data_IF_238261399877
#
_entry.id   IF_238261399877
#
_cell.length_a   1.000
_cell.length_b   1.000
_cell.length_c   1.000
_cell.angle_alpha   90.00
_cell.angle_beta   90.00
_cell.angle_gamma   90.00
#
_symmetry.space_group_name_H-M   'P 1'
#
loop_
_entity.id
_entity.type
_entity.pdbx_description
1 polymer ?
#
# COMPACT_ATOMS: atom_id res chain seq x y z
N UNK A 1 29.64 -51.52 -15.72
CA UNK A 1 29.13 -50.32 -16.26
C UNK A 1 27.22 -50.58 -15.45
N UNK A 2 27.66 -49.41 -14.55
CA UNK A 2 26.25 -48.92 -14.22
C UNK A 2 26.42 -47.29 -13.80
N UNK A 3 25.24 -47.11 -14.85
CA UNK A 3 25.05 -45.30 -14.76
C UNK A 3 24.38 -45.21 -13.84
N UNK A 4 24.26 -44.60 -12.92
CA UNK A 4 23.57 -43.55 -11.96
C UNK A 4 22.83 -42.01 -12.35
N UNK A 5 21.43 -42.39 -12.91
CA UNK A 5 20.55 -41.42 -13.66
C UNK A 5 20.58 -40.30 -12.70
N UNK A 6 21.13 -39.28 -12.55
CA UNK A 6 20.83 -38.28 -11.53
C UNK A 6 19.18 -37.84 -11.96
N UNK A 7 17.91 -37.39 -11.43
CA UNK A 7 17.10 -37.10 -11.41
C UNK A 7 16.91 -35.90 -10.97
N UNK A 8 16.91 -34.45 -12.02
CA UNK A 8 16.77 -33.08 -11.95
C UNK A 8 15.58 -33.58 -11.28
N UNK A 9 14.61 -32.30 -10.09
CA UNK A 9 13.88 -31.79 -9.68
C UNK A 9 13.77 -30.74 -10.55
N UNK A 10 12.21 -31.13 -11.27
CA UNK A 10 11.44 -30.36 -12.20
C UNK A 10 11.35 -28.69 -11.24
N UNK A 11 11.68 -27.77 -11.09
CA UNK A 11 10.82 -26.75 -10.95
C UNK A 11 9.62 -26.28 -11.52
N UNK A 12 8.59 -26.03 -10.46
CA UNK A 12 7.20 -25.82 -10.78
C UNK A 12 7.41 -24.25 -12.00
N UNK A 13 7.32 -24.56 -12.87
CA UNK A 13 6.69 -23.26 -13.64
C UNK A 13 6.08 -22.59 -13.35
N UNK A 14 5.58 -21.75 -12.26
CA UNK A 14 4.00 -20.91 -11.59
C UNK A 14 3.73 -20.42 -12.91
N UNK A 15 2.42 -20.97 -13.54
CA UNK A 15 1.61 -20.24 -14.20
C UNK A 15 1.95 -18.88 -14.94
N UNK A 16 2.54 -17.74 -15.23
CA UNK A 16 2.19 -16.32 -15.56
C UNK A 16 0.84 -15.84 -15.07
N UNK A 17 0.89 -15.05 -13.76
CA UNK A 17 -0.21 -14.83 -13.33
C UNK A 17 -0.47 -13.79 -14.89
N UNK A 18 -1.91 -13.68 -14.92
CA UNK A 18 -2.67 -12.87 -15.96
C UNK A 18 -2.74 -11.89 -15.59
N UNK A 19 -1.84 -10.78 -16.19
CA UNK A 19 -2.29 -9.14 -15.99
C UNK A 19 -3.40 -8.74 -15.19
N UNK A 20 -4.36 -9.34 -15.43
CA UNK A 20 -5.97 -8.96 -14.91
C UNK A 20 -5.88 -9.19 -13.45
N UNK A 21 -4.89 -10.20 -13.09
CA UNK A 21 -4.69 -10.12 -11.28
C UNK A 21 -3.90 -9.11 -10.83
N UNK A 22 -3.16 -8.55 -11.35
CA UNK A 22 -2.25 -7.38 -10.90
C UNK A 22 -2.64 -6.28 -10.58
N UNK A 23 -3.60 -5.49 -11.49
CA UNK A 23 -4.60 -4.23 -11.80
C UNK A 23 -4.99 -4.77 -10.72
N UNK A 24 -5.75 -3.48 -9.77
CA UNK A 24 -6.82 -2.71 -8.90
C UNK A 24 -7.80 -2.38 -9.68
N UNK A 25 -8.85 -3.22 -9.53
CA UNK A 25 -10.19 -2.61 -10.33
C UNK A 25 -11.35 -2.53 -9.69
N UNK A 26 -12.40 -2.29 -10.36
CA UNK A 26 -13.69 -1.67 -9.73
C UNK A 26 -14.36 -2.91 -8.98
N UNK A 27 -14.33 -4.28 -10.11
CA UNK A 27 -15.12 -5.10 -9.15
C UNK A 27 -14.20 -5.78 -7.95
N UNK A 28 -12.77 -5.77 -7.80
CA UNK A 28 -11.79 -5.90 -6.57
C UNK A 28 -12.42 -4.96 -5.58
N UNK A 29 -12.65 -3.30 -5.57
CA UNK A 29 -12.97 -2.65 -4.78
C UNK A 29 -14.46 -2.92 -4.12
N UNK A 30 -15.25 -3.09 -4.87
CA UNK A 30 -16.67 -3.78 -4.47
C UNK A 30 -16.66 -5.05 -3.91
N UNK A 31 -15.46 -6.13 -4.33
CA UNK A 31 -15.60 -6.89 -3.33
C UNK A 31 -15.34 -6.75 -1.98
N UNK A 32 -14.65 -6.06 -1.50
CA UNK A 32 -13.51 -5.85 -0.46
C UNK A 32 -14.46 -4.82 0.43
N UNK A 33 -15.58 -4.05 -0.18
CA UNK A 33 -16.98 -3.13 0.10
C UNK A 33 -17.79 -4.22 0.73
N UNK A 34 -18.14 -5.25 -0.15
CA UNK A 34 -19.26 -6.12 0.15
C UNK A 34 -18.61 -6.78 1.52
N UNK A 35 -17.56 -7.48 1.62
CA UNK A 35 -16.38 -8.14 3.06
C UNK A 35 -16.94 -7.39 3.46
N UNK A 36 -16.87 -6.21 3.66
CA UNK A 36 -16.78 -5.53 5.10
C UNK A 36 -17.92 -4.55 5.42
N UNK A 37 -19.22 -5.38 4.52
CA UNK A 37 -20.64 -4.90 5.02
C UNK A 37 -21.17 -6.29 5.96
N UNK A 38 -20.42 -7.38 5.74
CA UNK A 38 -20.60 -8.33 6.07
C UNK A 38 -19.52 -8.82 7.69
N UNK A 39 -18.94 -8.02 7.37
CA UNK A 39 -18.03 -7.99 8.79
C UNK A 39 -18.37 -7.18 9.92
N UNK A 40 -17.90 -7.92 11.70
CA UNK A 40 -18.42 -7.62 12.65
C UNK A 40 -17.19 -6.58 13.22
N UNK A 41 -17.62 -5.33 13.80
CA UNK A 41 -16.96 -4.51 14.41
C UNK A 41 -17.02 -4.11 15.78
N UNK A 42 -17.74 -4.90 16.01
CA UNK A 42 -18.63 -4.45 17.66
C UNK A 42 -17.57 -5.79 19.07
N UNK A 43 -16.79 -5.14 19.75
CA UNK A 43 -15.67 -5.64 20.48
C UNK A 43 -17.03 -6.58 21.16
N UNK A 44 -16.26 -8.07 21.00
CA UNK A 44 -17.46 -8.74 22.24
C UNK A 44 -16.57 -8.58 23.63
N UNK A 45 -17.11 -8.30 25.00
CA UNK A 45 -17.02 -7.97 26.40
C UNK A 45 -16.19 -9.68 26.92
N UNK A 46 -16.53 -10.67 25.92
CA UNK A 46 -15.78 -11.72 26.31
C UNK A 46 -14.53 -12.36 25.35
N UNK A 47 -14.00 -11.52 24.70
CA UNK A 47 -12.86 -11.46 24.00
C UNK A 47 -11.88 -10.21 24.09
N UNK A 48 -10.68 -10.40 24.11
CA UNK A 48 -9.51 -9.59 23.97
C UNK A 48 -9.13 -9.71 22.50
N UNK A 49 -9.54 -10.10 21.65
CA UNK A 49 -9.29 -10.03 20.26
C UNK A 49 -10.01 -9.12 19.62
N UNK A 50 -8.78 -8.51 18.52
CA UNK A 50 -9.41 -7.08 17.57
C UNK A 50 -10.85 -7.73 16.62
N UNK A 51 -11.88 -6.92 17.11
CA UNK A 51 -13.08 -7.39 15.88
C UNK A 51 -12.86 -7.64 14.45
N UNK A 52 -13.56 -8.92 13.83
CA UNK A 52 -12.87 -9.46 12.71
C UNK A 52 -13.21 -8.08 11.59
N UNK A 53 -13.95 -7.27 11.45
CA UNK A 53 -14.11 -6.13 10.84
C UNK A 53 -12.88 -5.24 10.14
N UNK A 54 -12.43 -4.65 11.72
CA UNK A 54 -10.59 -4.17 11.63
C UNK A 54 -9.94 -5.13 11.21
N UNK A 55 -9.53 -6.34 10.99
CA UNK A 55 -8.74 -7.22 10.18
C UNK A 55 -8.86 -7.48 8.92
N UNK A 56 -11.05 -7.34 8.75
CA UNK A 56 -10.54 -7.36 7.20
C UNK A 56 -10.36 -5.42 6.83
N UNK A 57 -10.53 -4.72 7.55
CA UNK A 57 -9.99 -3.29 7.25
C UNK A 57 -8.82 -3.12 6.69
N UNK A 58 -7.90 -4.20 7.52
CA UNK A 58 -6.32 -3.61 7.47
C UNK A 58 -6.35 -4.40 6.50
N UNK A 59 -6.43 -5.84 5.86
CA UNK A 59 -6.23 -6.59 4.82
C UNK A 59 -6.47 -6.23 3.66
N UNK A 60 -7.62 -5.15 3.88
CA UNK A 60 -8.32 -4.57 2.21
C UNK A 60 -7.54 -3.61 2.30
N UNK A 61 -6.54 -2.58 3.16
CA UNK A 61 -5.72 -1.60 3.04
C UNK A 61 -4.46 -1.99 2.35
N UNK A 62 -3.90 -3.27 2.72
CA UNK A 62 -2.68 -4.07 2.22
C UNK A 62 -2.46 -4.33 1.15
N UNK A 63 -3.78 -4.91 0.27
CA UNK A 63 -4.55 -5.43 -0.93
C UNK A 63 -4.16 -4.38 -1.92
N UNK A 64 -4.75 -2.65 -1.52
CA UNK A 64 -4.77 -1.93 -2.52
C UNK A 64 -3.16 -1.51 -2.43
N UNK A 65 -2.36 -1.31 -1.44
CA UNK A 65 -1.15 -0.66 -0.60
C UNK A 65 -0.33 -1.99 -2.16
N UNK A 66 -0.03 -3.31 -1.87
CA UNK A 66 0.45 -4.54 -3.03
C UNK A 66 -0.06 -4.04 -3.79
N UNK A 67 -1.14 -3.94 -4.65
CA UNK A 67 -1.20 -3.75 -5.74
C UNK A 67 -0.55 -1.92 -6.43
N UNK A 68 -0.51 -1.42 -5.92
CA UNK A 68 -0.11 0.06 -6.02
C UNK A 68 1.24 -0.24 -6.63
N UNK A 69 1.97 -0.55 -5.31
CA UNK A 69 3.43 -0.73 -5.49
C UNK A 69 4.10 -1.85 -6.61
N UNK A 70 3.15 -2.86 -7.14
CA UNK A 70 3.41 -3.77 -8.18
C UNK A 70 3.84 -2.77 -9.18
N UNK A 71 2.28 -1.98 -9.64
CA UNK A 71 3.17 -0.46 -10.56
C UNK A 71 4.07 -0.41 -10.48
N UNK A 72 4.37 0.05 -9.33
CA UNK A 72 6.09 0.98 -9.04
C UNK A 72 7.22 -0.18 -9.32
N UNK A 73 7.15 -1.26 -9.05
CA UNK A 73 7.85 -2.88 -9.60
C UNK A 73 8.05 -2.83 -10.69
N UNK A 74 6.88 -2.76 -11.31
CA UNK A 74 7.24 -3.11 -12.95
C UNK A 74 7.88 -1.49 -13.55
N UNK A 75 7.66 -0.71 -13.03
CA UNK A 75 8.50 0.50 -13.19
C UNK A 75 10.19 0.05 -12.97
N UNK A 76 10.72 -0.05 -11.81
CA UNK A 76 11.30 0.06 -11.43
C UNK A 76 12.44 -1.86 -12.19
N UNK A 77 11.68 -2.37 -12.33
CA UNK A 77 12.32 -3.52 -13.71
C UNK A 77 12.12 -2.94 -14.95
N UNK A 78 11.75 -1.84 -15.15
CA UNK A 78 12.28 -1.42 -17.14
C UNK A 78 10.90 -1.88 -17.74
N UNK A 79 9.62 -2.60 -16.81
CA UNK A 79 8.43 -3.29 -17.95
C UNK A 79 7.40 -2.15 -18.20
N UNK A 80 7.62 -0.95 -17.35
CA UNK A 80 6.97 0.04 -17.57
C UNK A 80 7.45 1.44 -17.87
N UNK A 81 7.62 2.49 -18.52
CA UNK A 81 7.81 3.82 -18.71
C UNK A 81 6.90 4.85 -17.08
N UNK A 82 7.21 5.49 -17.31
CA UNK A 82 7.17 6.67 -16.12
C UNK A 82 5.88 7.08 -16.54
N UNK A 83 5.45 7.29 -17.47
CA UNK A 83 4.13 8.10 -18.09
C UNK A 83 2.86 6.36 -17.89
N UNK A 84 3.42 5.53 -18.41
CA UNK A 84 2.67 4.15 -18.20
C UNK A 84 2.32 3.60 -16.32
N UNK A 85 3.36 3.89 -15.71
CA UNK A 85 2.84 3.55 -14.43
C UNK A 85 2.63 4.87 -13.41
N UNK A 86 2.35 6.27 -14.22
CA UNK A 86 1.40 7.02 -13.85
C UNK A 86 -0.45 6.79 -13.98
N UNK A 87 -0.20 6.89 -15.36
CA UNK A 87 -1.34 6.11 -15.99
C UNK A 87 -2.09 5.23 -14.77
N UNK A 88 -1.41 3.86 -15.00
CA UNK A 88 -1.68 3.25 -14.14
C UNK A 88 -2.00 2.82 -12.52
N UNK A 89 -1.02 3.47 -11.98
CA UNK A 89 -1.24 4.67 -10.39
C UNK A 89 -2.62 5.38 -10.74
N UNK A 90 -2.92 6.65 -11.22
CA UNK A 90 -3.89 7.08 -11.30
C UNK A 90 -5.43 6.52 -11.65
N UNK A 91 -5.45 5.40 -12.98
CA UNK A 91 -6.80 4.89 -12.69
C UNK A 91 -6.99 3.80 -11.17
N UNK A 92 -5.96 3.67 -10.66
CA UNK A 92 -6.11 2.63 -9.15
C UNK A 92 -6.48 3.92 -8.16
N UNK A 93 -5.97 4.90 -8.61
CA UNK A 93 -6.30 5.89 -7.15
C UNK A 93 -7.77 6.75 -7.49
N UNK A 94 -8.27 6.78 -8.65
CA UNK A 94 -9.45 7.03 -9.31
C UNK A 94 -10.73 6.23 -8.23
N UNK A 95 -10.65 4.81 -8.22
CA UNK A 95 -11.28 3.35 -7.73
C UNK A 95 -11.14 3.91 -6.46
N UNK A 96 -9.88 3.79 -5.75
CA UNK A 96 -9.59 3.94 -4.17
C UNK A 96 -9.97 5.25 -3.71
N UNK A 97 -9.78 6.38 -4.20
CA UNK A 97 -11.00 8.14 -3.47
C UNK A 97 -11.48 8.49 -4.62
N UNK A 98 -12.48 7.31 -4.75
CA UNK A 98 -13.94 7.62 -5.35
C UNK A 98 -14.95 7.55 -4.30
N UNK A 99 -15.97 8.41 -4.67
CA UNK A 99 -17.01 8.75 -3.51
C UNK A 99 -17.18 7.51 -2.65
N UNK A 100 -17.90 8.17 -1.37
CA UNK A 100 -17.47 7.12 -0.07
C UNK A 100 -18.96 6.84 -0.29
N UNK A 101 -19.35 5.15 0.16
CA UNK A 101 -20.62 4.97 0.27
C UNK A 101 -21.59 5.82 1.52
N UNK A 102 -22.82 5.82 1.36
CA UNK A 102 -23.51 6.46 2.52
C UNK A 102 -24.15 5.42 3.02
N UNK A 103 -23.32 4.90 4.01
CA UNK A 103 -23.82 3.79 4.55
C UNK A 103 -23.01 3.50 6.03
N UNK A 104 -23.27 2.40 6.48
CA UNK A 104 -22.41 2.50 7.74
C UNK A 104 -21.34 1.95 7.88
N UNK A 105 -20.79 1.84 6.49
CA UNK A 105 -19.08 1.64 6.01
C UNK A 105 -18.56 3.23 6.09
N UNK A 106 -19.38 4.40 5.96
CA UNK A 106 -18.78 5.59 5.66
C UNK A 106 -17.55 5.77 5.95
N UNK A 107 -17.16 6.16 7.91
CA UNK A 107 -15.98 6.48 8.40
C UNK A 107 -15.06 5.73 8.28
N UNK A 108 -15.71 4.10 8.30
CA UNK A 108 -14.24 3.37 8.27
C UNK A 108 -13.55 3.38 7.04
N UNK A 109 -14.52 3.60 6.03
CA UNK A 109 -14.04 3.53 4.17
C UNK A 109 -13.21 5.45 4.12
N UNK A 110 -13.98 6.58 4.95
CA UNK A 110 -13.12 7.84 4.70
C UNK A 110 -11.90 7.47 5.31
N UNK A 111 -11.73 6.84 7.13
CA UNK A 111 -10.67 6.89 7.22
C UNK A 111 -9.51 5.77 6.36
N UNK A 112 -9.98 4.91 5.92
CA UNK A 112 -9.08 4.25 5.14
C UNK A 112 -8.50 5.13 4.06
N UNK A 113 -9.54 5.38 3.40
CA UNK A 113 -9.06 6.86 2.08
C UNK A 113 -7.88 7.82 3.02
N UNK A 114 -7.93 8.22 3.60
CA UNK A 114 -7.23 9.49 4.25
C UNK A 114 -5.94 8.49 4.36
N UNK A 115 -5.48 7.37 5.31
CA UNK A 115 -4.35 6.44 5.32
C UNK A 115 -3.67 6.49 4.12
N UNK A 116 -4.73 6.21 2.90
CA UNK A 116 -3.60 5.84 1.50
C UNK A 116 -3.27 6.98 0.88
N UNK A 117 -3.82 8.16 1.24
CA UNK A 117 -3.19 9.22 0.47
C UNK A 117 -1.92 9.51 0.33
N UNK A 118 -1.20 9.13 1.52
CA UNK A 118 0.66 9.03 1.29
C UNK A 118 1.29 7.85 0.52
N UNK A 119 0.04 6.78 0.34
CA UNK A 119 0.49 5.51 -0.65
C UNK A 119 0.78 5.93 -2.16
N UNK A 120 -0.51 6.73 -2.45
CA UNK A 120 -0.89 7.75 -3.75
C UNK A 120 0.31 8.41 -4.33
N UNK A 121 0.77 9.48 -3.31
CA UNK A 121 1.54 10.95 -3.49
C UNK A 121 3.53 10.27 -3.43
N UNK A 122 2.96 9.48 -2.53
CA UNK A 122 4.50 8.82 -2.49
C UNK A 122 4.92 7.94 -3.71
N UNK A 123 4.39 6.71 -3.83
CA UNK A 123 4.32 6.40 -5.38
C UNK A 123 4.54 7.30 -6.50
N UNK A 124 3.94 8.72 -6.24
CA UNK A 124 4.13 9.83 -7.88
C UNK A 124 5.77 10.22 -7.25
N UNK A 125 5.64 10.65 -6.54
CA UNK A 125 6.91 11.49 -5.88
C UNK A 125 7.89 10.56 -6.25
N UNK A 126 8.19 9.30 -6.02
CA UNK A 126 9.05 8.03 -6.52
C UNK A 126 8.95 7.83 -7.73
N UNK A 127 8.30 8.01 -8.44
CA UNK A 127 7.80 7.85 -10.23
C UNK A 127 8.36 9.45 -10.60
N UNK A 128 8.00 10.23 -10.39
CA UNK A 128 8.81 11.62 -10.27
C UNK A 128 10.78 11.70 -10.47
N UNK A 129 10.65 11.28 -9.23
CA UNK A 129 12.96 10.93 -8.82
C UNK A 129 12.60 12.10 -8.24
N UNK A 130 11.70 13.04 -7.77
CA UNK A 130 11.87 14.49 -6.57
C UNK A 130 11.61 13.98 -5.46
N UNK A 131 12.30 13.29 -4.67
CA UNK A 131 11.48 13.46 -2.73
C UNK A 131 13.03 13.86 -2.01
N UNK A 132 12.72 13.91 -0.79
CA UNK A 132 13.67 14.50 0.28
C UNK A 132 14.21 13.10 0.93
N UNK A 133 15.39 12.80 1.77
CA UNK A 133 15.31 11.29 2.02
C UNK A 133 15.95 11.72 3.75
N UNK A 134 16.16 12.45 4.07
CA UNK A 134 16.19 12.95 5.58
C UNK A 134 15.26 12.54 6.81
N UNK A 135 14.61 11.26 6.39
CA UNK A 135 13.10 10.95 7.19
C UNK A 135 13.21 11.87 8.90
N UNK A 136 14.29 11.25 9.34
CA UNK A 136 13.84 12.00 10.72
C UNK A 136 13.86 13.69 10.55
N UNK A 137 14.37 14.38 9.65
CA UNK A 137 13.97 16.15 9.77
C UNK A 137 12.69 15.88 9.27
N UNK A 138 12.15 15.11 8.36
CA UNK A 138 11.03 14.83 7.56
C UNK A 138 9.85 14.76 8.72
N UNK A 139 9.88 13.75 9.42
CA UNK A 139 9.34 13.04 10.38
C UNK A 139 8.74 14.34 11.26
N UNK A 140 10.06 14.86 11.84
CA UNK A 140 9.69 16.28 12.74
C UNK A 140 9.32 17.62 11.75
N UNK A 141 8.91 17.56 10.73
CA UNK A 141 8.50 18.84 9.96
C UNK A 141 7.30 18.32 9.94
N UNK A 142 6.48 17.25 9.54
CA UNK A 142 5.58 16.56 9.26
C UNK A 142 4.50 16.90 10.58
N UNK A 143 5.29 16.24 11.49
CA UNK A 143 4.43 16.46 12.84
C UNK A 143 4.21 18.07 13.33
N UNK A 144 4.93 18.91 12.37
CA UNK A 144 4.61 20.66 13.18
C UNK A 144 4.20 21.24 12.37
N UNK A 145 3.89 20.28 11.26
CA UNK A 145 2.97 20.87 9.88
C UNK A 145 1.46 20.82 9.85
N UNK A 146 1.30 19.25 10.33
CA UNK A 146 0.00 18.63 10.00
C UNK A 146 -1.41 19.81 10.58
N UNK A 147 -0.88 20.63 11.63
CA UNK A 147 -2.44 20.87 12.62
C UNK A 147 -2.61 22.28 11.82
N UNK A 148 -1.40 22.94 10.60
CA UNK A 148 -1.69 24.44 10.34
C UNK A 148 -1.53 24.04 8.58
N UNK A 149 -1.40 22.86 8.27
CA UNK A 149 -1.01 22.84 6.96
C UNK A 149 -0.89 21.61 6.24
N UNK A 150 -2.50 20.39 5.97
CA UNK A 150 -2.45 19.15 5.97
C UNK A 150 -2.08 18.89 5.00
N UNK A 151 -1.63 19.95 3.91
CA UNK A 151 -1.34 19.30 2.43
C UNK A 151 0.12 18.96 2.22
N UNK A 152 0.71 20.36 2.84
CA UNK A 152 2.24 20.52 3.21
C UNK A 152 2.87 19.01 4.45
N UNK A 153 1.84 18.68 5.30
CA UNK A 153 2.28 17.72 6.22
C UNK A 153 2.03 16.10 4.96
N UNK A 154 1.43 16.06 4.07
CA UNK A 154 0.94 14.83 3.12
C UNK A 154 2.09 14.87 2.37
N UNK A 155 2.81 16.31 1.72
CA UNK A 155 3.67 16.59 0.91
C UNK A 155 5.04 15.83 1.70
N UNK A 156 5.52 16.10 2.84
CA UNK A 156 6.16 15.90 3.84
C UNK A 156 6.60 14.36 3.87
N UNK A 157 4.77 13.32 4.36
CA UNK A 157 4.89 11.69 4.25
C UNK A 157 4.97 11.53 3.12
N UNK A 158 4.88 12.09 1.62
CA UNK A 158 5.24 11.75 0.20
C UNK A 158 6.66 11.72 0.06
N UNK A 159 7.42 12.70 0.82
CA UNK A 159 8.89 12.39 0.39
C UNK A 159 9.75 11.05 1.16
N UNK A 160 8.66 11.02 2.54
CA UNK A 160 9.00 9.85 3.43
C UNK A 160 8.73 8.52 2.66
N UNK A 161 7.76 8.13 2.16
CA UNK A 161 7.29 6.99 1.56
C UNK A 161 7.62 6.55 0.27
N UNK A 162 8.15 7.99 -0.28
CA UNK A 162 9.52 7.54 -1.60
C UNK A 162 10.71 7.36 -1.17
N UNK A 163 11.08 7.80 -0.11
CA UNK A 163 12.23 7.26 0.82
C UNK A 163 11.94 5.65 1.02
N UNK A 164 11.34 5.24 1.73
CA UNK A 164 10.81 3.90 1.94
C UNK A 164 10.86 2.87 0.42
N UNK A 165 10.11 3.30 -0.31
CA UNK A 165 9.79 2.78 -1.98
C UNK A 165 11.43 2.37 -2.26
N UNK A 166 12.14 3.62 -2.17
CA UNK A 166 13.95 3.41 -2.35
C UNK A 166 14.51 2.88 -1.43
N UNK A 167 13.91 1.85 -0.46
CA UNK A 167 15.08 0.84 0.56
C UNK A 167 14.59 1.62 1.92
N UNK A 168 14.91 3.05 1.89
CA UNK A 168 15.05 4.02 2.92
C UNK A 168 14.26 2.65 4.47
N UNK A 169 14.55 2.28 5.76
CA UNK A 169 14.31 2.14 7.00
C UNK A 169 13.06 3.09 6.98
N UNK A 170 12.01 3.24 7.72
CA UNK A 170 10.78 3.57 7.99
C UNK A 170 9.87 2.91 8.41
N UNK A 171 9.09 3.14 9.03
CA UNK A 171 8.93 4.11 10.11
C UNK A 171 8.72 3.79 11.79
N UNK A 172 8.44 2.82 12.24
CA UNK A 172 8.10 1.95 13.38
C UNK A 172 8.79 2.25 14.47
N UNK A 173 10.06 3.06 14.96
CA UNK A 173 10.69 4.08 15.44
C UNK A 173 10.18 5.04 15.73
N UNK A 174 9.41 5.41 14.65
CA UNK A 174 8.66 7.22 15.03
C UNK A 174 7.46 7.05 15.28
N UNK A 175 6.54 5.26 14.56
CA UNK A 175 5.11 5.33 15.68
C UNK A 175 5.31 5.95 16.98
N UNK A 176 4.87 6.52 17.24
CA UNK A 176 4.56 6.94 19.02
C UNK A 176 4.00 5.44 19.68
N UNK A 177 4.88 5.54 20.94
CA UNK A 177 3.98 4.54 21.66
C UNK A 177 2.42 4.65 22.25
N UNK A 178 2.20 5.88 22.17
CA UNK A 178 0.95 6.23 22.69
C UNK A 178 0.29 5.91 20.99
N UNK A 179 -0.24 4.81 20.88
CA UNK A 179 -1.33 4.46 19.81
C UNK A 179 -2.83 4.65 20.17
N UNK A 180 -2.93 5.35 21.53
CA UNK A 180 -4.50 5.41 21.99
C UNK A 180 -4.93 6.66 20.95
N UNK A 181 -4.52 8.02 20.47
CA UNK A 181 -4.56 8.92 20.21
C UNK A 181 -3.47 9.30 18.61
N UNK A 182 -3.09 8.33 17.99
CA UNK A 182 -2.91 8.85 16.81
C UNK A 182 -3.03 9.96 15.94
N UNK A 183 -2.12 10.62 15.65
CA UNK A 183 -2.38 11.96 14.34
C UNK A 183 -2.60 10.98 13.19
N UNK A 184 -3.34 12.43 12.53
CA UNK A 184 -3.24 11.83 10.73
C UNK A 184 -1.71 11.69 10.32
N UNK A 185 -0.87 12.49 10.87
CA UNK A 185 0.54 12.48 10.46
C UNK A 185 1.01 11.00 10.77
N UNK A 186 0.83 10.77 12.22
CA UNK A 186 1.00 9.08 12.74
C UNK A 186 0.66 7.90 11.48
N UNK A 187 -0.74 7.77 11.22
CA UNK A 187 -1.74 7.35 10.36
C UNK A 187 -0.70 6.89 8.87
N UNK A 188 -0.20 8.04 8.17
CA UNK A 188 0.52 7.96 7.39
C UNK A 188 1.80 7.49 7.46
N UNK A 189 2.44 7.85 8.46
CA UNK A 189 3.71 7.17 9.12
C UNK A 189 3.64 5.34 9.34
N UNK A 190 2.69 4.86 9.45
CA UNK A 190 2.19 3.24 9.87
C UNK A 190 1.72 3.43 8.22
N UNK A 191 1.21 3.72 7.74
CA UNK A 191 0.56 3.58 5.95
C UNK A 191 2.31 3.39 5.23
N UNK A 192 3.64 4.12 5.56
CA UNK A 192 4.56 3.77 4.81
C UNK A 192 5.41 2.83 5.83
N UNK A 193 5.21 2.11 7.06
CA UNK A 193 5.51 0.64 6.80
C UNK A 193 5.07 0.15 6.47
N UNK A 194 3.75 -0.17 6.25
CA UNK A 194 2.69 -0.93 5.29
C UNK A 194 3.58 -1.21 4.11
N UNK A 195 3.92 -0.09 3.76
CA UNK A 195 4.53 0.27 2.27
C UNK A 195 5.95 -0.76 2.23
N UNK A 196 6.92 -0.50 3.19
CA UNK A 196 7.45 -1.11 3.04
C UNK A 196 8.02 -2.88 3.30
N UNK A 197 6.94 -3.42 4.05
CA UNK A 197 6.67 -4.22 4.28
C UNK A 197 6.35 -4.91 2.98
N UNK A 198 5.19 -4.89 2.49
CA UNK A 198 5.01 -4.53 0.86
C UNK A 198 6.21 -4.58 -0.18
N UNK A 199 6.81 -3.80 -0.20
CA UNK A 199 8.04 -3.66 -1.32
C UNK A 199 8.80 -4.91 -0.67
N UNK A 200 9.18 -4.60 0.31
CA UNK A 200 10.26 -6.09 0.80
C UNK A 200 9.49 -7.45 0.30
N UNK A 201 7.99 -8.08 0.11
CA UNK A 201 7.33 -8.76 -0.34
C UNK A 201 7.93 -9.09 -1.80
N UNK A 202 7.82 -7.80 -2.33
CA UNK A 202 8.03 -7.98 -3.90
C UNK A 202 9.43 -7.45 -4.63
N UNK A 203 10.03 -8.22 -3.25
CA UNK A 203 11.59 -8.58 -3.65
C UNK A 203 12.11 -9.12 -5.30
N UNK A 204 11.47 -10.03 -5.28
CA UNK A 204 11.49 -11.09 -6.76
C UNK A 204 10.09 -10.75 -7.73
N UNK A 205 9.17 -9.67 -7.44
CA UNK A 205 8.33 -9.61 -8.10
C UNK A 205 8.97 -9.02 -9.80
N UNK A 206 8.59 -9.75 -10.88
CA UNK A 206 9.20 -9.44 -12.23
C UNK A 206 7.88 -10.33 -13.37
N UNK A 207 6.70 -9.19 -13.94
CA UNK A 207 6.07 -9.54 -14.55
C UNK A 207 5.79 -8.76 -15.99
N UNK A 208 6.05 -9.63 -17.12
CA UNK A 208 6.11 -8.87 -18.50
C UNK A 208 4.43 -9.22 -18.73
N UNK A 209 4.46 -7.76 -19.39
CA UNK A 209 2.81 -7.56 -20.25
C UNK A 209 2.99 -8.13 -21.16
N UNK A 210 2.03 -9.47 -20.98
CA UNK A 210 1.94 -10.49 -22.05
C UNK A 210 1.11 -9.69 -22.94
N UNK A 211 1.84 -9.78 -24.25
CA UNK A 211 1.21 -9.50 -25.48
C UNK A 211 -0.22 -10.49 -25.54
N UNK A 212 -1.35 -10.08 -25.04
CA UNK A 212 -2.75 -9.89 -26.20
C UNK A 212 -3.99 -10.58 -25.02
#
# INVERSE_FOLDING_TARGET
>A
MTMAKKKEKAASAEEPLKLFYIFYNQERWDNWINTLREANFEASPQSEEMPEGYTTLYNFSMDITLSVLKIVKLFQNGRYTKEEALEKLNAVEVIVMGEVLQDNLEEYVESLQLSLLVLFAGCRKFLEGEYKTDIKTLVKEGRKTIDSDMEKALDIAADIAASVINGASCCGKYVKDDIEQPTLFDEWLIEAESMAEAVSSLKNFDEEAGET
#
